data_IF_545120611188
#
_entry.id   IF_545120611188
#
_cell.length_a   1.000
_cell.length_b   1.000
_cell.length_c   1.000
_cell.angle_alpha   90.00
_cell.angle_beta   90.00
_cell.angle_gamma   90.00
#
_symmetry.space_group_name_H-M   'P 1'
#
loop_
_entity.id
_entity.type
_entity.pdbx_description
1 polymer ?
#
# COMPACT_ATOMS: atom_id res chain seq x y z
N UNK A 1 -24.42 -47.21 17.11
CA UNK A 1 -24.09 -45.62 17.20
C UNK A 1 -23.32 -45.63 15.75
N UNK A 2 -24.22 -44.48 14.37
CA UNK A 2 -23.68 -44.27 13.63
C UNK A 2 -22.30 -43.13 13.92
N UNK A 3 -21.40 -43.10 13.54
CA UNK A 3 -20.50 -41.75 13.58
C UNK A 3 -20.30 -41.35 12.55
N UNK A 4 -20.98 -39.97 13.13
CA UNK A 4 -21.41 -38.87 12.02
C UNK A 4 -19.97 -38.50 11.42
N UNK A 5 -19.43 -38.40 10.26
CA UNK A 5 -18.30 -37.55 9.85
C UNK A 5 -18.04 -36.63 10.34
N UNK A 6 -16.72 -36.29 10.25
CA UNK A 6 -16.26 -34.73 10.49
C UNK A 6 -17.09 -33.41 9.54
N UNK A 7 -17.27 -32.64 10.20
CA UNK A 7 -17.81 -31.44 9.48
C UNK A 7 -16.59 -31.62 8.96
N UNK A 8 -16.84 -30.50 7.12
CA UNK A 8 -15.90 -30.61 6.52
C UNK A 8 -15.43 -29.42 6.62
N UNK A 9 -13.69 -28.82 6.39
CA UNK A 9 -13.42 -27.66 6.87
C UNK A 9 -14.01 -26.61 6.37
N UNK A 10 -14.26 -25.84 6.82
CA UNK A 10 -15.12 -24.31 6.74
C UNK A 10 -14.10 -23.77 5.13
N UNK A 11 -15.53 -23.66 4.50
CA UNK A 11 -15.11 -23.36 2.85
C UNK A 11 -14.24 -22.34 2.09
N UNK A 12 -14.78 -21.32 2.77
CA UNK A 12 -13.84 -20.11 2.30
C UNK A 12 -13.74 -18.76 3.65
N UNK A 13 -12.79 -18.55 3.79
CA UNK A 13 -12.80 -17.30 4.88
C UNK A 13 -13.14 -16.16 4.39
N UNK A 14 -14.20 -15.64 4.46
CA UNK A 14 -14.32 -14.39 3.62
C UNK A 14 -13.66 -13.40 4.15
N UNK A 15 -12.18 -13.37 3.36
CA UNK A 15 -11.88 -12.54 3.97
C UNK A 15 -11.75 -10.91 3.20
N UNK A 16 -12.05 -10.24 4.84
CA UNK A 16 -12.48 -8.76 4.02
C UNK A 16 -11.45 -8.30 3.56
N UNK A 17 -11.55 -6.94 2.48
CA UNK A 17 -11.03 -6.14 2.01
C UNK A 17 -10.32 -5.30 2.41
N UNK A 18 -8.94 -5.16 3.11
CA UNK A 18 -8.31 -4.39 4.39
C UNK A 18 -8.22 -2.97 3.52
N UNK A 19 -9.57 -2.22 3.57
CA UNK A 19 -9.69 -0.83 2.93
C UNK A 19 -8.99 0.03 3.41
N UNK A 20 -8.35 0.14 5.18
CA UNK A 20 -7.58 0.96 6.16
C UNK A 20 -6.31 0.88 5.37
N UNK A 21 -5.67 -0.18 4.93
CA UNK A 21 -4.31 -0.03 4.27
C UNK A 21 -3.88 0.24 2.94
N UNK A 22 -5.26 0.42 2.32
CA UNK A 22 -5.56 0.82 0.68
C UNK A 22 -5.80 2.66 1.02
N UNK A 23 -6.03 2.52 2.12
CA UNK A 23 -5.91 4.01 2.53
C UNK A 23 -5.16 4.69 2.84
N UNK A 24 -4.73 4.15 3.81
CA UNK A 24 -3.05 4.44 4.02
C UNK A 24 -1.65 4.45 2.84
N UNK A 25 -1.94 3.77 2.16
CA UNK A 25 -1.02 3.30 0.88
C UNK A 25 -1.27 4.75 -0.08
N UNK A 26 -2.70 5.13 0.04
CA UNK A 26 -3.13 6.10 -0.51
C UNK A 26 -2.78 7.47 -0.62
N UNK A 27 -2.49 7.92 1.24
CA UNK A 27 -2.40 8.73 1.42
C UNK A 27 -0.43 9.27 1.63
N UNK A 28 -0.09 8.05 1.97
CA UNK A 28 1.63 7.84 1.71
C UNK A 28 1.82 8.58 0.53
N UNK A 29 1.27 7.50 -0.49
CA UNK A 29 1.35 8.12 -2.27
C UNK A 29 1.42 9.73 -2.14
N UNK A 30 0.34 10.16 -2.28
CA UNK A 30 -0.21 11.44 -2.57
C UNK A 30 0.81 12.24 -1.21
N UNK A 31 1.47 12.21 -0.46
CA UNK A 31 2.12 13.21 0.72
C UNK A 31 3.77 12.93 0.39
N UNK A 32 4.22 11.75 -0.38
CA UNK A 32 5.03 11.55 -1.27
C UNK A 32 5.34 12.31 -2.60
N UNK A 33 4.03 12.46 -3.47
CA UNK A 33 3.96 13.12 -4.45
C UNK A 33 3.84 14.79 -4.13
N UNK A 34 3.57 15.07 -3.11
CA UNK A 34 3.21 16.90 -2.29
C UNK A 34 4.97 16.68 -2.10
N UNK A 35 5.92 16.15 -1.17
CA UNK A 35 7.15 16.61 -0.85
C UNK A 35 7.88 16.49 -2.17
N UNK A 36 7.73 16.10 -3.36
CA UNK A 36 8.71 15.94 -4.65
C UNK A 36 7.74 17.21 -5.31
N UNK A 37 6.83 17.56 -5.13
CA UNK A 37 6.30 19.04 -6.07
C UNK A 37 6.61 20.16 -5.13
N UNK A 38 6.98 20.02 -3.96
CA UNK A 38 7.92 21.37 -3.04
C UNK A 38 9.06 21.03 -3.31
N UNK A 39 9.73 20.25 -3.46
CA UNK A 39 11.73 20.16 -3.93
C UNK A 39 11.71 20.23 -5.65
N UNK A 40 10.67 20.20 -6.21
CA UNK A 40 10.46 20.51 -7.21
C UNK A 40 10.69 22.46 -7.46
N UNK A 41 9.70 22.87 -6.57
CA UNK A 41 9.39 24.75 -6.71
C UNK A 41 11.19 24.97 -6.11
N UNK A 42 11.72 24.15 -5.44
CA UNK A 42 12.90 25.08 -5.10
C UNK A 42 14.41 24.45 -5.65
N UNK A 43 14.10 23.79 -7.01
CA UNK A 43 14.99 22.88 -7.71
C UNK A 43 15.66 24.75 -8.45
N UNK A 44 16.68 24.78 -8.64
CA UNK A 44 17.50 25.36 -8.70
C UNK A 44 17.20 27.44 -7.94
N UNK A 45 16.48 27.19 -7.44
CA UNK A 45 16.48 28.53 -6.59
C UNK A 45 16.99 28.77 -5.34
N UNK A 46 16.90 27.08 -4.61
CA UNK A 46 17.29 26.91 -3.05
C UNK A 46 18.95 26.12 -3.36
N UNK A 47 19.28 25.74 -2.05
CA UNK A 47 20.63 25.47 -1.67
C UNK A 47 20.02 23.81 -2.33
N UNK A 48 21.39 22.86 -2.30
CA UNK A 48 21.49 21.62 -2.63
C UNK A 48 20.68 20.37 -1.54
N UNK A 49 20.98 20.96 -0.30
CA UNK A 49 20.40 20.74 0.84
C UNK A 49 18.43 20.79 0.93
N UNK A 50 18.07 22.10 0.53
CA UNK A 50 16.74 22.56 0.47
C UNK A 50 16.19 21.32 -0.14
N UNK A 51 16.16 21.14 -0.96
CA UNK A 51 15.60 20.58 -2.30
C UNK A 51 16.14 18.84 -2.43
N UNK A 52 17.02 18.71 -1.65
CA UNK A 52 17.23 17.54 -2.15
C UNK A 52 16.90 16.67 -0.70
N UNK A 53 16.76 17.19 0.24
CA UNK A 53 15.61 16.47 1.48
C UNK A 53 14.62 16.22 1.24
N UNK A 54 13.79 17.21 0.81
CA UNK A 54 12.44 17.07 0.34
C UNK A 54 12.27 16.02 -0.84
N UNK A 55 13.17 15.88 -1.56
CA UNK A 55 12.95 14.48 -2.26
C UNK A 55 13.48 13.52 -2.32
N UNK A 56 14.43 13.32 -1.00
CA UNK A 56 14.81 12.49 -0.01
C UNK A 56 13.49 11.81 0.88
N UNK A 57 13.23 12.77 1.02
CA UNK A 57 11.59 12.18 2.37
C UNK A 57 10.23 12.19 1.91
N UNK A 58 10.35 12.91 0.01
CA UNK A 58 9.35 12.15 -0.87
C UNK A 58 9.42 11.06 -1.34
N UNK A 59 10.92 10.42 -1.51
CA UNK A 59 11.38 8.56 -1.87
C UNK A 59 10.62 8.16 -0.87
N UNK A 60 11.15 8.05 0.29
CA UNK A 60 11.29 7.27 1.64
C UNK A 60 9.57 7.17 1.85
N UNK A 61 8.83 7.83 1.34
CA UNK A 61 7.41 8.27 2.03
C UNK A 61 6.18 7.33 0.46
N UNK A 62 6.76 7.62 -0.64
CA UNK A 62 6.49 7.43 -1.67
C UNK A 62 6.66 6.02 -2.40
N UNK A 63 7.57 5.09 -1.91
CA UNK A 63 8.48 4.16 -2.27
C UNK A 63 7.26 2.83 -1.51
N UNK A 64 6.68 3.11 -0.35
CA UNK A 64 6.08 2.59 0.56
C UNK A 64 4.44 2.46 0.14
N UNK A 65 4.19 3.90 -0.42
CA UNK A 65 3.19 3.78 -0.55
C UNK A 65 2.45 3.32 -2.28
N UNK A 66 3.26 3.61 -3.17
CA UNK A 66 3.14 3.49 -4.35
C UNK A 66 3.61 1.51 -4.53
N UNK A 67 4.24 1.12 -3.79
CA UNK A 67 4.22 -0.08 -3.91
C UNK A 67 3.10 -1.13 -3.36
N UNK A 68 2.10 -0.65 -2.40
CA UNK A 68 1.02 -1.00 -2.06
C UNK A 68 0.06 -0.60 -2.70
N UNK A 69 0.27 0.06 -3.75
CA UNK A 69 -1.15 0.99 -4.21
C UNK A 69 -0.86 -0.07 -5.75
N UNK A 70 -0.11 -0.51 -6.16
CA UNK A 70 0.36 -1.27 -7.16
C UNK A 70 0.23 -2.86 -6.70
N UNK A 71 0.11 -3.04 -5.87
CA UNK A 71 -0.24 -4.54 -5.43
C UNK A 71 -1.87 -4.71 -5.69
N UNK A 72 -2.36 -3.90 -5.17
CA UNK A 72 -3.49 -3.33 -4.77
C UNK A 72 -4.56 -3.00 -6.55
N UNK A 73 -3.92 -2.66 -7.16
CA UNK A 73 -3.94 -2.33 -8.55
C UNK A 73 -4.27 -3.78 -9.81
N UNK A 74 -3.32 -4.92 -9.03
CA UNK A 74 -2.92 -5.36 -9.56
C UNK A 74 -3.89 -6.82 -9.00
N UNK A 75 -3.87 -6.75 -7.72
CA UNK A 75 -5.47 -7.54 -7.36
C UNK A 75 -6.61 -6.81 -8.21
N UNK A 76 -7.08 -5.95 -8.75
CA UNK A 76 -8.38 -4.96 -9.49
C UNK A 76 -8.05 -5.51 -10.68
N UNK A 77 -6.82 -5.80 -11.11
CA UNK A 77 -7.03 -6.53 -12.56
C UNK A 77 -6.94 -8.16 -12.46
N UNK A 78 -7.41 -8.53 -11.17
CA UNK A 78 -7.30 -10.19 -11.51
C UNK A 78 -6.33 -11.29 -12.01
N UNK A 79 -5.22 -9.90 -11.15
CA UNK A 79 -3.97 -10.83 -11.79
C UNK A 79 -3.45 -12.09 -11.26
N UNK A 80 -3.36 -13.43 -11.32
CA UNK A 80 -3.25 -14.55 -11.02
C UNK A 80 -1.64 -14.40 -10.11
N UNK A 81 -1.69 -14.51 -8.86
CA UNK A 81 -0.96 -14.84 -7.77
C UNK A 81 -0.59 -13.26 -6.55
N UNK A 82 -1.45 -12.25 -7.28
CA UNK A 82 -1.84 -11.42 -6.26
C UNK A 82 -3.33 -11.83 -5.20
N UNK A 83 -2.84 -11.83 -3.88
CA UNK A 83 -3.74 -11.70 -2.58
C UNK A 83 -3.87 -10.69 -1.70
N UNK A 84 -4.72 -10.30 -1.49
CA UNK A 84 -4.79 -9.22 -0.69
C UNK A 84 -4.15 -9.81 1.14
N UNK A 85 -3.53 -10.80 1.32
CA UNK A 85 -2.30 -11.30 2.45
C UNK A 85 -1.05 -10.52 2.20
N UNK A 86 -0.56 -9.96 1.07
CA UNK A 86 0.30 -9.51 0.73
C UNK A 86 0.15 -8.31 0.96
N UNK A 87 -1.33 -7.69 1.16
CA UNK A 87 -1.28 -6.40 1.87
C UNK A 87 -1.45 -6.34 3.78
N UNK A 88 -0.19 -5.38 3.96
CA UNK A 88 -0.59 -5.72 5.83
C UNK A 88 -1.69 -5.15 6.04
N UNK A 89 -1.52 -6.22 7.37
CA UNK A 89 -3.24 -5.86 8.13
C UNK A 89 -3.22 -5.29 8.64
N UNK A 90 -4.00 -4.04 9.02
CA UNK A 90 -3.96 -2.75 10.39
C UNK A 90 -5.15 -2.47 11.19
N UNK A 91 -5.78 -4.05 10.93
CA UNK A 91 -7.16 -4.07 11.56
C UNK A 91 -7.13 -3.92 13.51
N UNK A 92 -5.96 -4.83 13.94
CA UNK A 92 -5.85 -4.61 15.34
C UNK A 92 -5.93 -3.67 16.48
#
# INVERSE_FOLDING_TARGET
MKKRAPSPPPLRKHRKIPYKTILLALLLTISGVIFFSVGMTHYGNGRFTDWGLYWLLGALVFIPGSYHLFIFLQLMRETPGYSYDMLPDFDD
#
